data_IF_129606801863
#
_entry.id   IF_129606801863
#
_cell.length_a   1.000
_cell.length_b   1.000
_cell.length_c   1.000
_cell.angle_alpha   90.00
_cell.angle_beta   90.00
_cell.angle_gamma   90.00
#
_symmetry.space_group_name_H-M   'P 1'
#
loop_
_entity.id
_entity.type
_entity.pdbx_description
1 polymer ?
#
# COMPACT_ATOMS: atom_id res chain seq x y z
N UNK A 1 -0.87 56.93 13.03
CA UNK A 1 -1.91 55.30 13.55
C UNK A 1 -2.41 54.41 12.30
N UNK A 2 -1.89 53.18 12.64
CA UNK A 2 -2.54 51.76 11.93
C UNK A 2 -2.53 52.68 10.12
N UNK A 3 -1.31 51.76 9.46
CA UNK A 3 -1.41 50.70 8.58
C UNK A 3 -1.89 49.30 8.59
N UNK A 4 -2.90 48.86 7.78
CA UNK A 4 -3.04 47.59 7.19
C UNK A 4 -3.14 47.59 6.26
N UNK A 5 -2.74 46.21 5.41
CA UNK A 5 -1.98 45.70 3.81
C UNK A 5 -2.70 44.56 4.21
N UNK A 6 -3.20 44.12 3.22
CA UNK A 6 -2.90 42.51 2.78
C UNK A 6 -4.53 41.76 3.17
N UNK A 7 -5.08 41.54 1.95
CA UNK A 7 -6.04 40.21 1.63
C UNK A 7 -6.10 39.65 0.35
N UNK A 8 -5.33 38.67 0.03
CA UNK A 8 -5.48 37.68 -1.14
C UNK A 8 -4.71 36.64 -1.09
N UNK A 9 -4.70 35.72 0.07
CA UNK A 9 -3.58 35.37 -0.28
C UNK A 9 -4.39 33.48 -1.20
N UNK A 10 -4.02 33.74 -2.41
CA UNK A 10 -4.43 32.38 -3.22
C UNK A 10 -2.96 31.68 -2.99
N UNK A 11 -3.68 30.91 -1.81
CA UNK A 11 -3.55 28.90 -1.51
C UNK A 11 -4.10 28.13 -2.26
N UNK A 12 -3.13 27.95 -3.39
CA UNK A 12 -3.24 26.80 -4.31
C UNK A 12 -2.84 25.34 -4.12
N UNK A 13 -3.78 24.62 -3.31
CA UNK A 13 -3.07 23.92 -3.04
C UNK A 13 -2.86 22.68 -3.80
N UNK A 14 -1.70 22.98 -4.25
CA UNK A 14 -1.01 21.09 -4.55
C UNK A 14 -1.90 19.53 -3.85
N UNK A 15 -2.68 19.05 -4.79
CA UNK A 15 -2.67 17.97 -4.20
C UNK A 15 -1.44 16.73 -5.01
N UNK A 16 -0.76 17.05 -4.64
CA UNK A 16 0.19 16.11 -4.35
C UNK A 16 0.22 14.71 -4.34
N UNK A 17 -0.85 13.60 -4.71
CA UNK A 17 -1.02 12.27 -4.50
C UNK A 17 0.50 11.97 -4.42
N UNK A 18 1.00 11.73 -3.58
CA UNK A 18 2.14 10.94 -3.37
C UNK A 18 1.92 9.83 -2.64
N UNK A 19 2.00 8.36 -3.52
CA UNK A 19 1.80 7.18 -3.20
C UNK A 19 2.98 6.76 -2.45
N UNK A 20 2.28 7.09 -0.64
CA UNK A 20 3.15 6.70 0.33
C UNK A 20 3.63 5.35 -0.57
N UNK A 21 4.69 4.67 -0.70
CA UNK A 21 4.96 3.26 -0.43
C UNK A 21 4.61 2.94 1.05
N UNK A 22 4.42 1.47 1.10
CA UNK A 22 3.71 0.89 2.26
C UNK A 22 5.61 0.77 2.95
N UNK A 23 5.55 0.42 4.24
CA UNK A 23 6.71 0.78 5.07
C UNK A 23 7.18 -0.84 4.90
N UNK A 24 6.08 -1.96 4.68
CA UNK A 24 6.49 -3.08 4.52
C UNK A 24 7.03 -3.88 3.07
N UNK A 25 7.17 -2.35 1.87
CA UNK A 25 7.98 -2.86 0.53
C UNK A 25 8.83 -3.34 0.60
N UNK A 26 8.69 -4.48 -0.40
CA UNK A 26 10.61 -4.93 -0.54
C UNK A 26 10.83 -5.08 -2.03
N UNK A 27 12.12 -5.09 -2.64
CA UNK A 27 12.17 -5.27 -3.82
C UNK A 27 11.93 -6.13 -4.29
N UNK A 28 10.62 -5.61 -5.82
CA UNK A 28 10.09 -6.18 -6.50
C UNK A 28 8.76 -6.64 -5.70
N UNK A 29 7.87 -6.28 -4.87
CA UNK A 29 6.93 -6.56 -3.99
C UNK A 29 6.49 -4.86 -3.33
N UNK A 30 5.14 -4.83 -3.58
CA UNK A 30 4.03 -3.53 -2.98
C UNK A 30 3.28 -4.19 -2.18
N UNK A 31 3.22 -3.40 -1.13
CA UNK A 31 2.34 -4.16 -0.17
C UNK A 31 1.53 -2.62 0.30
N UNK A 32 0.31 -3.19 0.62
CA UNK A 32 -0.70 -2.34 1.11
C UNK A 32 -1.83 -2.97 2.78
N UNK A 33 -2.38 -2.18 3.51
CA UNK A 33 -2.50 -2.41 4.37
C UNK A 33 -4.20 -2.23 4.26
N UNK A 34 -4.76 -3.58 4.57
CA UNK A 34 -6.45 -3.49 4.34
C UNK A 34 -7.00 -4.05 5.27
N UNK A 35 -8.08 -3.41 6.65
CA UNK A 35 -8.51 -4.23 7.39
C UNK A 35 -7.73 -4.90 8.76
N UNK A 36 -6.05 -3.94 8.69
CA UNK A 36 -5.11 -4.53 9.44
C UNK A 36 -4.59 -5.83 8.72
N UNK A 37 -4.88 -6.48 7.69
CA UNK A 37 -3.91 -7.42 6.75
C UNK A 37 -2.76 -6.40 5.63
N UNK A 38 -1.78 -7.14 5.73
CA UNK A 38 -0.99 -6.47 4.90
C UNK A 38 -1.02 -7.58 3.79
N UNK A 39 -1.47 -7.14 2.92
CA UNK A 39 -1.74 -7.71 1.33
C UNK A 39 -0.22 -7.38 0.60
N UNK A 40 -0.31 -8.31 -0.42
CA UNK A 40 1.19 -8.44 -1.12
C UNK A 40 1.25 -8.48 -2.89
N UNK A 41 1.61 -8.25 -3.27
CA UNK A 41 1.56 -8.04 -4.71
C UNK A 41 3.04 -7.61 -5.19
N UNK A 42 3.15 -8.43 -6.44
CA UNK A 42 4.05 -8.44 -7.23
C UNK A 42 3.93 -6.79 -7.75
N UNK A 43 5.29 -5.82 -7.93
CA UNK A 43 5.40 -4.85 -8.18
C UNK A 43 4.93 -4.73 -9.95
N UNK A 44 3.92 -3.76 -10.16
CA UNK A 44 3.26 -4.27 -11.87
C UNK A 44 2.53 -5.16 -12.59
N UNK A 45 2.20 -5.82 -11.02
CA UNK A 45 1.08 -7.05 -11.43
C UNK A 45 0.09 -6.73 -11.94
N UNK A 46 -0.84 -6.83 -12.66
CA UNK A 46 -2.17 -7.41 -12.59
C UNK A 46 -3.03 -7.43 -11.65
N UNK A 47 -3.09 -8.29 -10.98
CA UNK A 47 -3.72 -8.48 -9.30
C UNK A 47 -3.44 -7.15 -8.44
N UNK A 48 -2.49 -6.15 -8.68
CA UNK A 48 -1.80 -5.24 -8.13
C UNK A 48 -3.29 -3.91 -8.67
N UNK A 49 -2.85 -4.05 -9.68
CA UNK A 49 -4.15 -2.87 -10.47
C UNK A 49 -5.59 -3.28 -10.47
N UNK A 50 -5.62 -4.54 -10.14
CA UNK A 50 -7.15 -5.28 -10.41
C UNK A 50 -7.59 -4.68 -8.51
N UNK A 51 -6.97 -5.28 -7.61
CA UNK A 51 -7.02 -5.12 -6.14
C UNK A 51 -6.89 -3.15 -6.04
N UNK A 52 -6.38 -2.04 -6.35
CA UNK A 52 -6.41 -1.13 -6.80
C UNK A 52 -8.07 -0.17 -7.49
N UNK A 53 -7.92 -1.37 -8.42
CA UNK A 53 -9.68 -1.15 -8.81
C UNK A 53 -11.11 -1.61 -8.07
N UNK A 54 -10.83 -2.97 -7.49
CA UNK A 54 -12.10 -3.29 -6.67
C UNK A 54 -11.62 -3.96 -5.67
N UNK A 55 -10.76 -3.81 -4.98
CA UNK A 55 -10.45 -4.04 -3.16
C UNK A 55 -9.93 -5.47 -3.68
N UNK A 56 -10.31 -6.42 -2.50
CA UNK A 56 -10.06 -7.82 -2.21
C UNK A 56 -10.45 -8.43 -3.58
N UNK A 57 -9.02 -9.31 -3.94
CA UNK A 57 -9.15 -10.49 -5.27
C UNK A 57 -9.78 -11.69 -4.91
N UNK A 58 -10.65 -11.62 -5.78
CA UNK A 58 -11.58 -12.86 -5.92
C UNK A 58 -11.04 -14.68 -5.32
N UNK A 59 -9.90 -14.66 -5.75
CA UNK A 59 -8.52 -15.74 -5.07
C UNK A 59 -7.70 -14.81 -4.23
N UNK A 60 -7.82 -15.84 -3.10
CA UNK A 60 -6.50 -15.33 -2.25
C UNK A 60 -5.62 -16.29 -1.52
N UNK A 61 -4.68 -16.17 -1.10
CA UNK A 61 -3.87 -16.83 -0.16
C UNK A 61 -3.76 -15.98 0.97
N UNK A 62 -3.61 -16.68 2.25
CA UNK A 62 -3.30 -16.11 3.41
C UNK A 62 -2.31 -17.07 4.15
N UNK A 63 -1.48 -16.09 5.03
CA UNK A 63 -0.82 -16.94 5.93
C UNK A 63 -0.93 -15.60 7.09
N UNK A 64 -1.50 -16.68 8.11
CA UNK A 64 -1.87 -16.03 9.62
C UNK A 64 -0.88 -15.99 10.41
N UNK A 65 -0.22 -14.31 10.61
CA UNK A 65 0.91 -14.13 12.01
C UNK A 65 2.20 -14.02 11.62
N UNK A 66 1.97 -14.54 10.07
CA UNK A 66 3.82 -14.68 9.35
C UNK A 66 4.11 -13.25 8.76
N UNK A 67 3.49 -12.17 8.87
CA UNK A 67 3.89 -10.62 8.53
C UNK A 67 4.59 -10.36 9.44
N UNK A 68 4.96 -8.94 9.17
CA UNK A 68 5.96 -8.14 10.33
C UNK A 68 4.91 -7.53 11.45
N UNK A 69 5.47 -7.60 13.00
CA UNK A 69 4.33 -7.64 14.34
C UNK A 69 3.21 -8.65 14.14
N UNK A 70 3.52 -9.65 13.57
CA UNK A 70 2.68 -11.20 13.37
C UNK A 70 1.38 -10.58 12.74
N UNK A 71 1.24 -9.12 12.10
CA UNK A 71 -0.11 -9.13 10.89
C UNK A 71 -0.52 -10.37 10.15
N UNK A 72 -1.19 -10.92 9.83
CA UNK A 72 -1.95 -11.71 8.23
C UNK A 72 -1.56 -11.21 6.91
N UNK A 73 -0.57 -12.44 6.37
CA UNK A 73 -0.10 -11.30 4.76
C UNK A 73 -1.02 -12.16 3.99
N UNK A 74 -1.40 -11.63 2.72
CA UNK A 74 -2.92 -12.16 1.91
C UNK A 74 -2.14 -11.64 0.67
N UNK A 75 -2.15 -12.44 -0.06
CA UNK A 75 -1.65 -11.90 -2.15
C UNK A 75 -2.66 -12.77 -2.95
N UNK A 76 -2.93 -12.31 -3.46
CA UNK A 76 -3.75 -13.30 -4.81
C UNK A 76 -3.03 -14.21 -5.45
N UNK A 77 -1.72 -14.37 -4.96
CA UNK A 77 -1.30 -15.31 -5.86
C UNK A 77 -0.49 -16.16 -4.47
N UNK A 78 -0.32 -17.54 -4.68
CA UNK A 78 0.28 -18.07 -3.57
C UNK A 78 1.99 -18.20 -3.67
N UNK A 79 2.27 -18.30 -4.91
CA UNK A 79 3.53 -17.79 -5.13
C UNK A 79 4.05 -16.55 -4.48
N UNK A 80 4.06 -15.73 -4.91
CA UNK A 80 4.06 -14.13 -4.64
C UNK A 80 3.61 -14.29 -3.12
N UNK A 81 2.75 -14.43 -2.51
CA UNK A 81 2.75 -14.86 -0.82
C UNK A 81 4.09 -15.41 -0.48
N UNK A 82 4.77 -16.86 -0.80
CA UNK A 82 5.66 -17.29 -0.52
C UNK A 82 7.03 -17.18 -0.57
N UNK A 83 7.07 -16.14 -1.99
CA UNK A 83 8.62 -15.38 -2.24
C UNK A 83 8.52 -14.32 -1.23
N UNK A 84 7.80 -13.31 -0.52
CA UNK A 84 7.19 -12.33 0.10
C UNK A 84 8.08 -12.74 1.34
N UNK A 85 7.15 -13.99 2.06
CA UNK A 85 7.52 -14.31 3.17
C UNK A 85 8.80 -14.97 3.33
N UNK A 86 9.12 -15.75 2.30
CA UNK A 86 10.95 -16.00 2.54
C UNK A 86 11.90 -14.47 2.26
N UNK A 87 11.25 -13.49 1.87
CA UNK A 87 12.41 -12.27 1.63
C UNK A 87 12.27 -11.85 3.35
N UNK A 88 11.14 -11.91 4.25
CA UNK A 88 11.50 -11.62 5.68
C UNK A 88 12.59 -12.17 6.55
N UNK A 89 12.89 -13.39 5.94
CA UNK A 89 14.01 -14.32 6.88
C UNK A 89 15.32 -13.71 6.72
#
# INVERSE_FOLDING_TARGET
>A
MKKLTLTAMLLSSLFASATFASQYDKPGFVTEIEDGRLWVFREGSPELEDFKKTGEPAKQFTDIGSGPEGMTVKSADEKTLQDYLQSLK
#
